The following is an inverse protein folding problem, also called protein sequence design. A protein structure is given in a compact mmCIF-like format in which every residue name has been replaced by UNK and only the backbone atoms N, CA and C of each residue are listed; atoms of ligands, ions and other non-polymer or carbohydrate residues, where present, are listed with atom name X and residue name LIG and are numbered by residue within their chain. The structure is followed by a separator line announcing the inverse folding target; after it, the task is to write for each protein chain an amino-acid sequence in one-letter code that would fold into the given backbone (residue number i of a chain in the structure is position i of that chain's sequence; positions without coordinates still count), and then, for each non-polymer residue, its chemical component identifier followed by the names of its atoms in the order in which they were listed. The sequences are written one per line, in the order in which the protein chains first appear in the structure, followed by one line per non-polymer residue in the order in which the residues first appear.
data_IF_686471537725
#
_entry.id   IF_686471537725
#
_cell.length_a   1.000
_cell.length_b   1.000
_cell.length_c   1.000
_cell.angle_alpha   90.00
_cell.angle_beta   90.00
_cell.angle_gamma   90.00
#
_symmetry.space_group_name_H-M   'P 1'
#
loop_
_entity.id
_entity.type
_entity.pdbx_description
1 polymer ?
#
# COMPACT_ATOMS: atom_id res chain seq x y z
N UNK A 1 -21.73 15.51 11.41
CA UNK A 1 -20.77 15.90 10.68
C UNK A 1 -20.43 15.31 10.03
N UNK A 2 -20.53 15.56 8.45
CA UNK A 2 -19.97 14.63 6.88
C UNK A 2 -18.53 14.25 6.90
N UNK A 3 -19.00 12.56 7.55
CA UNK A 3 -17.30 12.31 7.32
C UNK A 3 -16.77 12.05 6.04
N UNK A 4 -15.31 12.74 5.96
CA UNK A 4 -14.57 13.10 4.68
C UNK A 4 -14.28 11.56 4.01
N UNK A 5 -13.90 11.38 2.60
CA UNK A 5 -13.84 9.86 2.13
C UNK A 5 -13.03 10.29 0.64
N UNK A 6 -12.26 10.03 0.55
CA UNK A 6 -12.14 9.41 -1.19
C UNK A 6 -11.45 7.74 -1.52
N UNK A 7 -11.93 8.34 -2.66
CA UNK A 7 -11.44 6.47 -3.43
C UNK A 7 -10.39 6.59 -4.21
N UNK A 8 -9.68 5.99 -3.91
CA UNK A 8 -8.33 5.00 -4.72
C UNK A 8 -8.44 4.05 -5.96
N UNK A 9 -7.98 4.43 -6.77
CA UNK A 9 -7.98 2.82 -7.76
C UNK A 9 -6.34 2.48 -7.94
N UNK A 10 -5.80 1.20 -7.39
CA UNK A 10 -5.17 0.10 -8.18
C UNK A 10 -5.19 -0.70 -9.10
N UNK A 11 -4.25 -0.93 -9.78
CA UNK A 11 -4.32 -2.22 -10.77
C UNK A 11 -3.63 -3.33 -10.06
N UNK A 12 -3.95 -4.51 -10.51
CA UNK A 12 -2.94 -5.67 -9.92
C UNK A 12 -2.28 -5.48 -12.00
N UNK A 13 -0.72 -5.38 -11.14
CA UNK A 13 0.48 -5.36 -12.62
C UNK A 13 0.80 -7.11 -12.41
N UNK A 14 0.75 -7.62 -11.56
CA UNK A 14 1.31 -9.11 -11.42
C UNK A 14 0.36 -10.18 -10.65
N UNK A 15 0.16 -11.69 -10.85
CA UNK A 15 -0.55 -12.48 -9.94
C UNK A 15 -0.54 -12.06 -8.75
N UNK A 16 -1.81 -11.57 -7.86
CA UNK A 16 -2.03 -11.18 -6.34
C UNK A 16 -2.13 -12.22 -5.74
N UNK A 17 -0.86 -13.34 -4.60
CA UNK A 17 -1.61 -14.05 -3.85
C UNK A 17 -2.09 -13.35 -2.62
N UNK A 18 -3.56 -13.27 -2.25
CA UNK A 18 -4.09 -13.11 -0.80
C UNK A 18 -4.73 -14.54 -0.48
N UNK A 19 -4.79 -14.51 1.31
CA UNK A 19 -5.93 -15.80 1.51
C UNK A 19 -5.77 -15.24 2.95
N UNK A 20 -7.20 -15.76 3.30
CA UNK A 20 -7.76 -15.61 4.27
C UNK A 20 -8.06 -17.21 5.02
N UNK A 21 -8.87 -17.19 5.79
CA UNK A 21 -9.18 -18.93 6.15
C UNK A 21 -9.37 -20.15 5.72
N UNK A 22 -9.29 -19.80 4.26
CA UNK A 22 -9.54 -20.73 2.83
C UNK A 22 -8.74 -20.17 1.53
N UNK A 23 -7.63 -20.46 2.12
CA UNK A 23 -6.11 -19.58 0.77
C UNK A 23 -6.30 -20.58 -0.39
N UNK A 24 -6.98 -21.40 -0.45
CA UNK A 24 -7.02 -22.76 -1.57
C UNK A 24 -8.10 -22.44 -1.97
N UNK A 25 -9.35 -21.77 -1.80
CA UNK A 25 -10.81 -22.12 -1.89
C UNK A 25 -11.05 -20.46 -3.31
N UNK A 26 -10.09 -19.18 -2.04
CA UNK A 26 -11.08 -18.16 -2.63
C UNK A 26 -9.23 -17.44 -2.26
N UNK A 27 -9.38 -16.06 -3.45
CA UNK A 27 -7.78 -15.44 -3.18
C UNK A 27 -8.88 -13.76 -2.51
N UNK A 28 -8.16 -13.70 -1.52
CA UNK A 28 -9.16 -12.83 -0.45
C UNK A 28 -8.41 -11.38 0.24
N UNK A 29 -8.39 -10.24 -0.51
CA UNK A 29 -7.94 -9.08 0.01
C UNK A 29 -8.87 -8.21 0.87
N UNK A 30 -8.03 -8.50 1.94
CA UNK A 30 -8.55 -7.59 3.22
C UNK A 30 -7.99 -6.44 3.82
N UNK A 31 -8.85 -5.19 3.93
CA UNK A 31 -8.65 -3.84 4.64
C UNK A 31 -7.30 -4.32 5.50
N UNK A 32 -7.12 -4.79 5.88
CA UNK A 32 -6.31 -5.19 7.34
C UNK A 32 -4.68 -5.25 6.40
N UNK A 33 -4.48 -5.83 5.15
CA UNK A 33 -3.68 -6.81 4.04
C UNK A 33 -2.63 -5.17 3.77
N UNK A 34 -3.93 -4.22 3.36
CA UNK A 34 -3.79 -2.93 2.69
C UNK A 34 -3.00 -1.96 3.95
N UNK A 35 -3.96 -1.88 4.94
CA UNK A 35 -3.20 -1.35 6.11
C UNK A 35 -2.27 -1.52 6.33
N UNK A 36 -1.49 -3.31 6.54
CA UNK A 36 -0.23 -3.21 7.01
C UNK A 36 1.12 -3.07 6.29
N UNK A 37 0.87 -2.90 4.90
CA UNK A 37 1.32 -2.59 3.58
C UNK A 37 1.34 -1.24 3.75
N UNK A 38 0.58 -0.40 4.09
CA UNK A 38 0.59 1.23 4.25
C UNK A 38 1.37 1.56 5.70
N UNK A 39 0.79 0.99 6.69
CA UNK A 39 1.92 0.96 7.63
C UNK A 39 3.63 0.80 7.67
N UNK A 40 3.67 -0.78 6.99
CA UNK A 40 5.39 -0.83 6.73
C UNK A 40 5.96 0.55 6.00
N UNK A 41 5.54 1.29 4.64
CA UNK A 41 5.82 2.42 4.23
C UNK A 41 5.85 3.03 4.90
N UNK A 42 5.03 3.73 6.08
CA UNK A 42 5.24 4.71 6.82
C UNK A 42 6.40 4.69 7.80
N UNK A 43 6.83 3.49 8.54
CA UNK A 43 8.09 3.50 9.04
C UNK A 43 9.11 3.62 8.04
N UNK A 44 9.19 3.01 7.30
CA UNK A 44 10.09 3.35 5.60
C UNK A 44 10.60 4.77 5.35
N UNK A 45 8.82 5.75 5.20
CA UNK A 45 9.53 7.27 5.21
C UNK A 45 9.33 8.41 6.26
N UNK A 46 9.16 8.10 7.48
CA UNK A 46 8.97 9.15 8.38
C UNK A 46 9.82 8.43 9.57
N UNK A 47 11.31 9.26 9.37
CA UNK A 47 11.62 8.86 10.86
C UNK A 47 11.18 8.79 12.26
N UNK A 48 10.06 9.93 12.32
CA UNK A 48 9.45 10.02 13.30
C UNK A 48 8.32 9.30 13.83
N UNK A 49 8.07 8.50 12.67
CA UNK A 49 6.94 7.63 13.30
C UNK A 49 6.53 7.38 14.61
N UNK A 50 7.66 6.78 15.41
CA UNK A 50 7.65 6.14 16.39
C UNK A 50 7.38 7.55 17.55
N UNK A 51 7.93 9.01 17.24
CA UNK A 51 7.72 9.59 18.26
C UNK A 51 6.18 9.97 18.87
N UNK A 52 5.93 10.71 19.86
CA UNK A 52 4.93 11.20 20.26
C UNK A 52 4.37 12.11 19.89
N UNK A 53 3.08 12.22 19.80
CA UNK A 53 2.39 13.74 18.63
C UNK A 53 2.77 14.86 19.93
N UNK A 54 2.66 14.42 21.21
CA UNK A 54 2.51 16.09 22.12
C UNK A 54 3.69 15.61 22.54
N UNK A 55 5.09 16.11 22.36
CA UNK A 55 6.05 16.03 23.41
C UNK A 55 5.79 16.34 24.83
N UNK A 56 6.80 15.96 25.57
CA UNK A 56 6.66 15.95 26.70
C UNK A 56 5.48 15.65 27.54
N UNK A 57 4.30 14.81 26.54
CA UNK A 57 3.35 13.84 27.53
C UNK A 57 3.79 12.40 26.78
N UNK A 58 4.01 11.41 28.08
CA UNK A 58 4.12 10.07 28.05
C UNK A 58 3.03 9.04 27.54
N UNK A 59 2.07 9.72 27.57
CA UNK A 59 0.21 8.94 27.23
C UNK A 59 -0.07 9.73 26.09
N UNK A 60 1.05 10.51 25.34
CA UNK A 60 0.73 10.83 23.84
C UNK A 60 0.61 9.82 22.84
N UNK A 61 -0.19 9.56 21.75
CA UNK A 61 0.04 8.56 20.31
C UNK A 61 0.98 9.29 20.16
N UNK A 62 2.03 7.86 19.26
CA UNK A 62 2.95 8.08 18.36
C UNK A 62 2.12 8.44 17.46
N UNK A 63 3.04 9.06 16.18
CA UNK A 63 2.66 9.55 15.08
C UNK A 63 1.92 8.39 14.21
N UNK A 64 2.49 7.00 14.55
CA UNK A 64 1.74 5.70 13.81
C UNK A 64 0.66 5.48 14.07
N UNK A 65 0.44 5.38 15.77
CA UNK A 65 -0.79 5.05 16.62
C UNK A 65 -1.43 5.83 16.13
N UNK A 66 -1.28 6.97 15.99
CA UNK A 66 -2.14 8.43 15.88
C UNK A 66 -2.76 8.04 14.26
N UNK A 67 -1.98 7.45 13.33
CA UNK A 67 -2.48 7.39 11.99
C UNK A 67 -3.37 5.58 11.96
N UNK A 68 -2.39 5.15 12.73
CA UNK A 68 -3.61 3.28 12.17
C UNK A 68 -3.70 3.12 13.18
N UNK A 69 -3.80 3.63 14.32
CA UNK A 69 -4.38 3.29 15.77
C UNK A 69 -3.21 1.80 16.09
N UNK A 70 -3.82 2.16 17.28
CA UNK A 70 -2.82 0.89 18.61
C UNK A 70 -4.10 -0.13 19.49
N UNK A 71 -3.36 -1.17 20.49
CA UNK A 71 -4.17 -1.79 21.19
C UNK A 71 -4.28 -0.43 22.53
N UNK A 72 -3.60 0.18 22.30
CA UNK A 72 -3.55 1.05 23.47
C UNK A 72 -4.49 2.70 23.73
N UNK A 73 -4.49 3.07 21.86
CA UNK A 73 -4.91 4.36 21.76
C UNK A 73 -6.36 4.26 20.69
N UNK A 74 -6.93 2.84 20.36
CA UNK A 74 -7.92 2.44 19.75
C UNK A 74 -7.66 2.82 18.17
N UNK A 75 -8.49 3.17 17.30
CA UNK A 75 -8.55 3.26 16.02
C UNK A 75 -8.14 4.40 15.85
N UNK A 76 -7.27 4.09 14.53
CA UNK A 76 -6.67 5.20 13.76
C UNK A 76 -7.02 6.32 13.27
N UNK A 77 -7.17 7.52 12.47
CA UNK A 77 -7.76 8.26 12.30
C UNK A 77 -8.31 8.19 10.69
N UNK A 78 -8.18 6.71 10.31
CA UNK A 78 -9.08 6.38 9.36
C UNK A 78 -9.64 5.26 9.03
N UNK A 79 -10.17 4.51 8.21
CA UNK A 79 -11.08 3.23 7.93
C UNK A 79 -10.38 3.07 6.23
N UNK A 80 -10.62 1.55 6.42
CA UNK A 80 -10.35 1.45 4.83
C UNK A 80 -11.74 0.42 4.48
N UNK A 81 -11.94 0.96 2.98
CA UNK A 81 -13.15 -0.35 2.97
C UNK A 81 -13.10 -0.75 0.99
N UNK A 82 -12.89 -2.16 1.16
CA UNK A 82 -13.34 -2.53 -0.58
C UNK A 82 -14.41 -2.55 -1.20
N UNK A 83 -14.52 -2.14 -2.51
CA UNK A 83 -15.43 -2.54 -3.30
C UNK A 83 -15.59 -4.01 -3.44
N UNK A 84 -16.50 -5.01 -3.67
CA UNK A 84 -16.47 -6.55 -3.12
C UNK A 84 -15.89 -6.65 -4.78
N UNK A 85 -16.24 -6.68 -5.82
CA UNK A 85 -16.33 -6.66 -7.52
C UNK A 85 -15.25 -6.67 -7.56
N UNK A 86 -13.95 -5.93 -6.88
CA UNK A 86 -12.27 -6.54 -7.03
C UNK A 86 -12.15 -7.83 -6.61
N UNK A 87 -12.62 -8.56 -6.71
CA UNK A 87 -12.38 -10.05 -6.09
C UNK A 87 -13.29 -11.13 -7.03
N UNK A 88 -13.48 -10.81 -7.96
CA UNK A 88 -14.82 -12.42 -8.31
C UNK A 88 -13.83 -12.72 -9.43
N UNK A 89 -12.81 -12.97 -9.95
CA UNK A 89 -11.81 -13.37 -11.00
C UNK A 89 -10.85 -14.29 -11.01
N UNK A 90 -11.04 -15.30 -9.19
CA UNK A 90 -10.18 -15.58 -8.79
C UNK A 90 -9.63 -16.81 -9.75
N UNK A 91 -8.16 -17.35 -10.08
CA UNK A 91 -7.67 -18.14 -10.65
C UNK A 91 -6.98 -18.83 -10.02
N UNK A 92 -6.54 -20.25 -10.44
CA UNK A 92 -5.58 -21.52 -9.72
C UNK A 92 -4.81 -20.96 -10.36
N UNK A 93 -3.61 -21.36 -9.46
CA UNK A 93 -2.38 -21.01 -9.89
C UNK A 93 -1.69 -22.64 -10.42
N UNK A 94 -1.11 -23.07 -11.24
CA UNK A 94 -0.57 -23.54 -12.25
C UNK A 94 0.61 -23.65 -12.81
N UNK A 95 2.01 -24.53 -12.34
CA UNK A 95 3.09 -24.32 -13.00
C UNK A 95 3.29 -24.69 -14.53
N UNK A 96 2.54 -25.36 -14.73
CA UNK A 96 2.54 -26.50 -16.35
C UNK A 96 2.17 -25.45 -17.06
N UNK A 97 1.22 -23.66 -16.73
CA UNK A 97 1.15 -23.21 -17.46
C UNK A 97 2.36 -21.94 -17.89
N UNK A 98 3.37 -22.21 -17.36
CA UNK A 98 5.06 -22.14 -17.72
C UNK A 98 5.80 -22.42 -17.44
N UNK A 99 5.72 -23.23 -19.02
CA UNK A 99 6.69 -24.87 -18.67
C UNK A 99 8.18 -24.29 -19.28
N UNK A 100 8.19 -23.20 -20.04
CA UNK A 100 9.37 -22.57 -19.71
C UNK A 100 10.51 -21.40 -19.45
N UNK A 101 8.79 -21.30 -17.76
CA UNK A 101 9.75 -19.97 -17.43
C UNK A 101 10.21 -20.17 -15.68
N UNK A 102 11.46 -21.39 -15.81
CA UNK A 102 12.40 -21.60 -14.41
C UNK A 102 12.13 -20.88 -13.38
N UNK A 103 12.33 -20.11 -14.13
CA UNK A 103 12.44 -19.14 -12.81
C UNK A 103 11.27 -18.22 -12.11
N UNK A 104 10.07 -18.44 -12.76
CA UNK A 104 8.38 -18.37 -12.49
C UNK A 104 8.44 -18.92 -11.41
N UNK A 105 8.72 -20.47 -12.46
CA UNK A 105 8.06 -21.85 -11.37
C UNK A 105 8.91 -21.62 -9.97
N UNK A 106 10.16 -21.45 -9.76
CA UNK A 106 10.78 -21.22 -8.89
C UNK A 106 10.75 -19.86 -7.54
N UNK A 107 10.08 -19.34 -8.43
CA UNK A 107 9.60 -17.59 -7.65
C UNK A 107 8.43 -18.39 -7.09
N UNK A 108 7.43 -18.92 -7.73
CA UNK A 108 5.64 -19.23 -7.57
C UNK A 108 6.05 -20.23 -6.42
N UNK A 109 7.25 -21.40 -6.29
CA UNK A 109 7.28 -22.98 -5.94
C UNK A 109 6.22 -23.09 -4.53
N UNK A 110 6.64 -22.00 -3.35
CA UNK A 110 5.81 -22.11 -2.67
C UNK A 110 3.89 -22.23 -3.16
N UNK A 111 3.16 -21.42 -4.18
CA UNK A 111 2.10 -21.74 -4.25
C UNK A 111 1.22 -23.26 -4.55
N UNK A 112 2.60 -23.81 -4.79
CA UNK A 112 1.86 -25.16 -5.54
C UNK A 112 2.82 -26.73 -4.49
N UNK A 113 3.39 -25.84 -2.97
CA UNK A 113 3.96 -26.87 -2.60
C UNK A 113 3.15 -27.62 -1.59
N UNK A 114 3.27 -28.83 -1.40
CA UNK A 114 2.50 -29.27 -0.20
C UNK A 114 1.03 -29.49 -0.71
N UNK A 115 1.08 -29.91 -1.70
CA UNK A 115 -0.25 -30.11 -2.49
C UNK A 115 -1.18 -28.53 -2.28
N UNK A 116 -0.85 -27.45 -2.09
CA UNK A 116 -1.43 -26.44 -2.46
C UNK A 116 -2.08 -25.85 -3.48
N UNK A 117 -3.25 -25.09 -3.50
CA UNK A 117 -3.89 -25.16 -4.51
C UNK A 117 -4.06 -23.32 -4.79
N UNK A 118 -3.22 -22.82 -4.19
CA UNK A 118 -3.49 -20.99 -4.37
C UNK A 118 -4.17 -20.47 -5.37
N UNK A 119 -4.94 -20.00 -4.87
CA UNK A 119 -5.88 -19.17 -5.96
C UNK A 119 -5.57 -17.88 -5.53
N UNK A 120 -5.19 -16.68 -6.94
CA UNK A 120 -4.68 -15.92 -6.88
C UNK A 120 -5.98 -14.74 -7.80
N UNK A 121 -5.76 -13.15 -7.23
CA UNK A 121 -6.02 -12.51 -8.27
C UNK A 121 -5.38 -11.85 -8.98
N UNK A 122 -5.87 -11.70 -10.64
CA UNK A 122 -5.36 -12.25 -11.70
C UNK A 122 -4.90 -10.69 -12.31
N UNK A 123 -3.61 -10.47 -12.96
CA UNK A 123 -3.03 -9.12 -13.61
C UNK A 123 -4.32 -8.79 -13.95
N UNK A 124 -4.43 -7.02 -14.06
CA UNK A 124 -5.44 -6.30 -14.88
C UNK A 124 -6.61 -6.10 -14.00
N UNK A 125 -6.35 -6.43 -12.63
CA UNK A 125 -7.69 -6.30 -12.28
C UNK A 125 -7.75 -5.13 -11.47
N UNK A 126 -8.64 -4.37 -11.25
CA UNK A 126 -9.04 -2.60 -10.89
C UNK A 126 -9.22 -3.43 -8.93
N UNK A 127 -8.55 -2.62 -8.11
CA UNK A 127 -9.09 -2.55 -6.65
C UNK A 127 -9.11 -1.02 -6.04
N UNK A 128 -10.64 -1.20 -5.95
CA UNK A 128 -10.62 0.16 -5.35
C UNK A 128 -11.07 0.36 -3.88
N UNK A 129 -10.04 1.12 -3.55
CA UNK A 129 -9.66 1.53 -2.13
C UNK A 129 -10.80 2.62 -1.44
N UNK A 130 -11.55 2.88 -1.00
CA UNK A 130 -12.50 3.99 -0.23
C UNK A 130 -11.49 4.33 1.43
N UNK A 131 -11.22 5.39 1.33
CA UNK A 131 -10.43 6.13 2.53
C UNK A 131 -11.69 6.94 3.03
N UNK A 132 -11.81 6.36 4.58
CA UNK A 132 -12.84 7.14 5.05
C UNK A 132 -12.46 7.94 6.48
N UNK A 133 -12.78 9.07 6.78
CA UNK A 133 -12.08 9.26 7.92
C UNK A 133 -12.77 9.71 9.29
N UNK A 134 -12.12 9.49 10.09
CA UNK A 134 -13.03 9.89 11.38
C UNK A 134 -12.86 11.44 12.26
N UNK A 135 -12.26 12.30 11.63
CA UNK A 135 -12.45 13.36 11.70
C UNK A 135 -11.55 14.18 10.53
N UNK A 136 -12.07 15.34 10.18
CA UNK A 136 -11.27 16.23 9.36
C UNK A 136 -9.51 15.86 9.59
N UNK A 137 -9.00 15.30 8.38
CA UNK A 137 -7.74 15.25 8.66
C UNK A 137 -6.79 16.55 8.10
N UNK A 138 -5.60 16.72 9.19
CA UNK A 138 -4.38 17.34 9.68
C UNK A 138 -3.55 17.48 8.53
N UNK A 139 -2.76 17.95 7.89
CA UNK A 139 -1.84 17.99 7.04
C UNK A 139 -0.66 17.09 7.19
N UNK A 140 0.04 16.53 8.79
CA UNK A 140 0.41 15.31 8.34
C UNK A 140 -0.20 14.06 8.03
N UNK A 141 -1.13 13.96 8.58
CA UNK A 141 -1.84 12.72 8.50
C UNK A 141 -2.67 12.39 6.72
N UNK A 142 -2.62 13.83 6.29
CA UNK A 142 -3.00 13.65 4.83
C UNK A 142 -1.62 13.63 3.72
N UNK A 143 -0.28 14.07 3.65
CA UNK A 143 0.23 14.04 3.12
C UNK A 143 1.19 12.31 3.69
N UNK A 144 0.65 11.66 4.69
CA UNK A 144 1.22 10.57 4.95
C UNK A 144 0.44 9.69 3.89
N UNK A 145 -0.77 9.80 4.71
CA UNK A 145 -2.09 8.60 3.63
C UNK A 145 -1.58 9.13 2.32
N UNK A 146 -1.45 9.61 1.61
CA UNK A 146 -1.04 10.00 -0.26
C UNK A 146 -0.03 9.47 -0.43
N UNK A 147 1.12 9.81 0.73
CA UNK A 147 2.66 9.15 0.33
C UNK A 147 2.20 7.44 0.18
N UNK A 148 2.07 7.37 1.44
CA UNK A 148 2.04 5.45 1.60
C UNK A 148 1.04 4.92 0.43
N UNK A 149 0.04 5.48 -0.21
CA UNK A 149 -0.70 4.73 -1.47
C UNK A 149 0.05 5.06 -2.46
N UNK A 150 0.92 6.40 -3.18
CA UNK A 150 1.66 6.26 -3.57
C UNK A 150 3.02 5.52 -3.36
N UNK A 151 3.84 4.99 -2.92
CA UNK A 151 4.71 4.15 -2.51
C UNK A 151 4.44 2.93 -2.85
N UNK A 152 3.30 2.24 -2.47
CA UNK A 152 2.88 0.94 -2.15
C UNK A 152 2.13 0.90 -3.83
N UNK A 153 1.36 1.85 -4.70
CA UNK A 153 1.56 1.94 -5.97
C UNK A 153 2.69 2.23 -7.14
N UNK A 154 3.69 2.46 -6.65
CA UNK A 154 5.27 2.65 -7.62
C UNK A 154 6.02 1.75 -7.20
N UNK A 155 6.42 1.12 -6.11
CA UNK A 155 7.76 0.85 -5.58
C UNK A 155 7.25 -0.52 -4.95
N UNK A 156 5.73 -1.06 -4.53
CA UNK A 156 5.04 -1.56 -3.24
C UNK A 156 4.58 -2.83 -4.17
N UNK A 157 4.10 -3.51 -3.23
CA UNK A 157 3.04 -5.08 -3.39
C UNK A 157 2.50 -5.10 -2.24
N UNK A 158 1.66 -6.30 -2.47
CA UNK A 158 0.29 -6.67 -1.54
C UNK A 158 0.67 -8.67 -1.75
N UNK A 159 0.71 -8.99 -0.72
CA UNK A 159 0.42 -10.51 -0.60
C UNK A 159 1.71 -11.19 -0.21
N UNK A 160 1.58 -12.58 -1.06
CA UNK A 160 2.80 -13.29 -0.65
C UNK A 160 3.34 -13.25 -2.18
N UNK A 161 4.87 -13.22 -1.42
CA UNK A 161 5.91 -12.78 -2.30
C UNK A 161 5.97 -11.82 -3.05
N UNK A 162 5.48 -10.72 -2.72
CA UNK A 162 5.54 -9.44 -3.02
C UNK A 162 6.82 -8.84 -2.94
N UNK A 163 7.88 -9.37 -2.82
CA UNK A 163 9.59 -8.95 -2.70
C UNK A 163 9.77 -9.40 -3.74
N UNK A 164 9.35 -10.76 -4.67
CA UNK A 164 9.94 -11.77 -5.67
C UNK A 164 8.74 -11.24 -6.85
N UNK A 165 8.73 -10.37 -7.12
CA UNK A 165 7.74 -9.37 -8.03
C UNK A 165 6.24 -10.31 -8.11
N UNK A 166 5.69 -11.12 -7.22
CA UNK A 166 4.03 -11.34 -7.14
C UNK A 166 3.77 -10.10 -6.59
N UNK A 167 2.10 -10.20 -6.86
CA UNK A 167 1.53 -9.04 -6.13
C UNK A 167 1.84 -7.66 -6.18
N UNK A 168 2.79 -7.04 -7.13
CA UNK A 168 2.67 -5.67 -7.85
C UNK A 168 1.29 -5.20 -7.87
N UNK A 169 1.30 -3.96 -7.80
CA UNK A 169 0.37 -3.06 -7.61
C UNK A 169 0.58 -1.76 -8.47
N UNK A 170 0.05 -1.16 -9.16
CA UNK A 170 -0.04 0.47 -9.82
C UNK A 170 -1.03 1.01 -9.17
N UNK A 171 -0.60 2.54 -9.00
CA UNK A 171 -1.82 3.58 -8.57
C UNK A 171 -2.44 4.08 -9.97
N UNK A 172 -3.25 4.28 -9.93
CA UNK A 172 -3.88 4.30 -11.24
C UNK A 172 -4.60 6.05 -10.96
N UNK A 173 -5.54 6.17 -10.14
CA UNK A 173 -5.87 7.23 -9.92
C UNK A 173 -6.32 7.64 -7.83
N UNK A 174 -6.14 8.96 -8.20
CA UNK A 174 -6.85 9.25 -6.85
C UNK A 174 -8.44 9.42 -6.51
N UNK A 175 -8.90 9.29 -7.60
CA UNK A 175 -10.13 8.79 -7.65
C UNK A 175 -10.99 10.33 -7.70
N UNK A 176 -11.53 10.41 -6.02
CA UNK A 176 -12.12 11.77 -5.71
C UNK A 176 -11.54 12.33 -4.67
N UNK A 177 -9.99 12.35 -4.40
CA UNK A 177 -9.50 13.14 -3.39
C UNK A 177 -9.54 14.68 -4.46
N UNK A 178 -9.39 15.49 -2.82
CA UNK A 178 -10.11 17.35 -3.16
C UNK A 178 -9.08 17.59 -2.00
N UNK A 179 -7.81 17.38 -2.21
CA UNK A 179 -6.66 17.69 -1.48
C UNK A 179 -5.81 18.04 -2.53
N UNK A 180 -4.81 18.88 -2.11
CA UNK A 180 -4.09 19.94 -3.34
C UNK A 180 -2.87 19.09 -2.96
N UNK A 181 -2.48 18.61 -2.65
CA UNK A 181 -1.63 17.48 -2.35
C UNK A 181 -1.64 16.35 -3.23
N UNK A 182 -2.77 15.52 -3.22
CA UNK A 182 -3.26 14.78 -4.19
C UNK A 182 -2.73 15.00 -5.73
N UNK A 183 -2.22 16.13 -6.35
CA UNK A 183 -1.75 16.67 -7.77
C UNK A 183 -0.34 17.15 -7.33
N UNK A 184 0.21 17.02 -6.22
CA UNK A 184 1.99 17.34 -5.68
C UNK A 184 2.35 15.54 -6.68
N UNK A 185 1.93 14.43 -5.97
CA UNK A 185 2.29 13.00 -6.32
C UNK A 185 1.67 12.74 -7.97
N UNK A 186 2.21 13.21 -8.88
CA UNK A 186 2.22 12.58 -10.05
C UNK A 186 2.24 10.54 -9.87
N UNK A 187 1.06 10.42 -10.69
CA UNK A 187 0.90 9.00 -11.15
C UNK A 187 1.35 8.69 -12.54
N UNK A 188 2.51 7.20 -12.26
CA UNK A 188 3.73 7.21 -13.08
C UNK A 188 2.73 5.63 -14.16
N UNK A 189 1.39 5.25 -13.45
CA UNK A 189 0.82 4.26 -13.96
C UNK A 189 0.09 4.88 -15.84
N UNK A 190 0.61 4.16 -16.79
CA UNK A 190 0.11 4.46 -18.19
C UNK A 190 1.07 5.63 -19.07
N UNK A 191 2.43 6.11 -18.47
CA UNK A 191 3.48 6.25 -19.02
C UNK A 191 3.79 5.62 -20.30
N UNK A 192 4.00 6.08 -21.24
CA UNK A 192 4.57 5.49 -22.39
C UNK A 192 6.07 4.82 -22.54
N UNK A 193 6.73 5.32 -21.94
CA UNK A 193 8.34 4.99 -21.76
C UNK A 193 9.10 4.39 -20.21
N UNK A 194 10.02 3.68 -20.79
CA UNK A 194 10.62 3.99 -19.36
C UNK A 194 11.46 4.97 -18.50
N UNK A 195 12.20 5.99 -19.68
CA UNK A 195 12.48 7.32 -19.28
C UNK A 195 11.52 8.47 -18.43
N UNK A 196 10.30 8.03 -19.14
CA UNK A 196 9.41 8.79 -18.37
C UNK A 196 9.01 8.16 -17.48
N UNK A 197 8.90 6.92 -17.13
CA UNK A 197 8.46 6.51 -16.00
C UNK A 197 9.50 6.98 -14.26
N UNK A 198 10.30 6.37 -15.08
CA UNK A 198 11.34 6.94 -14.07
C UNK A 198 11.55 8.84 -13.53
N UNK A 199 10.84 9.90 -14.58
CA UNK A 199 10.80 11.23 -14.86
C UNK A 199 10.06 11.14 -13.81
N UNK A 200 8.78 10.15 -13.77
CA UNK A 200 7.95 10.85 -13.15
C UNK A 200 7.97 10.51 -11.58
N UNK A 201 8.53 9.28 -11.56
CA UNK A 201 8.52 8.45 -10.21
C UNK A 201 9.90 9.75 -9.57
N UNK A 202 10.94 9.90 -10.07
CA UNK A 202 12.06 10.58 -9.48
C UNK A 202 10.64 12.37 -8.43
N UNK A 203 9.94 12.79 -9.77
CA UNK A 203 9.57 14.08 -9.30
C UNK A 203 8.84 13.78 -8.25
N UNK A 204 7.96 12.83 -7.71
CA UNK A 204 6.97 12.17 -6.85
C UNK A 204 7.75 12.16 -5.80
N UNK A 205 9.12 11.82 -5.62
CA UNK A 205 10.44 10.94 -4.68
C UNK A 205 10.88 12.53 -4.01
N UNK A 206 10.92 13.62 -5.15
CA UNK A 206 11.04 15.10 -4.55
C UNK A 206 10.29 15.44 -3.34
N UNK A 207 9.00 15.21 -4.29
CA UNK A 207 8.18 15.48 -3.13
C UNK A 207 7.71 15.16 -1.39
N UNK A 208 8.15 13.60 -1.95
CA UNK A 208 8.11 13.20 -0.29
C UNK A 208 9.80 13.43 0.49
N UNK A 209 10.47 13.71 0.05
CA UNK A 209 11.85 14.35 0.61
C UNK A 209 11.32 15.90 1.13
N UNK A 210 10.49 16.52 0.19
CA UNK A 210 10.46 18.23 1.40
C UNK A 210 9.02 17.38 2.00
N UNK A 211 8.03 16.95 2.32
CA UNK A 211 6.66 16.09 2.98
C UNK A 211 7.80 15.61 4.31
N UNK A 212 8.96 14.67 4.18
CA UNK A 212 9.47 13.84 4.83
C UNK A 212 10.79 14.42 5.28
N UNK A 213 11.15 15.50 5.36
CA UNK A 213 12.31 15.80 5.71
C UNK A 213 13.45 14.95 6.15
N UNK A 214 14.75 15.13 6.31
CA UNK A 214 15.73 14.44 7.31
C UNK A 214 15.60 14.95 8.23
N UNK A 215 15.48 14.04 9.69
CA UNK A 215 15.97 14.54 11.17
C UNK A 215 16.88 14.75 11.35
N UNK A 216 17.05 16.06 11.95
CA UNK A 216 18.35 16.62 12.23
C UNK A 216 19.18 15.60 13.51
N UNK A 217 19.50 14.77 13.62
CA UNK A 217 20.06 14.02 14.27
C UNK A 217 21.27 14.20 14.34
N UNK A 218 21.47 15.06 15.43
CA UNK A 218 22.65 14.95 15.86
C UNK A 218 23.25 13.53 16.24
N UNK A 219 24.32 13.05 15.48
CA UNK A 219 24.74 11.82 16.04
C UNK A 219 26.00 12.31 17.47
N UNK A 220 25.47 12.55 18.51
CA UNK A 220 26.46 12.80 19.76
C UNK A 220 27.21 11.44 19.55
N UNK A 221 28.57 11.67 19.08
CA UNK A 221 29.54 10.44 19.10
C UNK A 221 30.06 10.29 20.77
N UNK A 222 29.46 9.09 21.04
CA UNK A 222 29.58 9.01 22.05
C UNK A 222 31.20 7.77 22.02
#
# INVERSE_FOLDING_TARGET
MSMEKFTVTLKTVTPLFLGGAKPDEEAELRASSIKGAMRFWYRAIDADYNERVESGKPDSPTWEEKIFGSAGTGQGCFSIRLKDDSMKDNKEWNHDDYPNKNGVRYLSFSMCMGGNRRKYIPPNADIHITLAFHHKPKDKEKVSILALLWLLGHIGGLGSRSRRGFGTVALQSWGNCQWDECNMLRIAHGVQSGDNWWKTFNDGLNVLKEWFPKSNVTIQQN
#
